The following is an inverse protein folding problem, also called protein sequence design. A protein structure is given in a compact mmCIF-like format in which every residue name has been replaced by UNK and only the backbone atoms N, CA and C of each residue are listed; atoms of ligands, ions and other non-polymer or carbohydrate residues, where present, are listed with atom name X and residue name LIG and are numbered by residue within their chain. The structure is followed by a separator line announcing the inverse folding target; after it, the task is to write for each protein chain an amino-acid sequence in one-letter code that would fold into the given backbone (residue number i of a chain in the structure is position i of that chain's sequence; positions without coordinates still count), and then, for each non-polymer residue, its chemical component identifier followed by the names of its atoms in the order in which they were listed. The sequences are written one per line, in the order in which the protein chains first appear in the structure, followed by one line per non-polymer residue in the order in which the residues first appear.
data_IF_402031567474
#
_entry.id   IF_402031567474
#
_cell.length_a   1.000
_cell.length_b   1.000
_cell.length_c   1.000
_cell.angle_alpha   90.00
_cell.angle_beta   90.00
_cell.angle_gamma   90.00
#
_symmetry.space_group_name_H-M   'P 1'
#
loop_
_entity.id
_entity.type
_entity.pdbx_description
1 polymer ?
#
# COMPACT_ATOMS: atom_id res chain seq x y z
N UNK A 1 -15.36 -3.21 0.76
CA UNK A 1 -14.84 -2.62 1.14
C UNK A 1 -13.71 -2.69 2.20
N UNK A 2 -12.59 -2.42 2.08
CA UNK A 2 -11.37 -2.80 2.69
C UNK A 2 -10.89 -1.62 3.64
N UNK A 3 -11.03 -1.12 4.73
CA UNK A 3 -10.44 0.09 5.18
C UNK A 3 -8.93 0.33 4.70
N UNK A 4 -7.99 -0.28 4.93
CA UNK A 4 -7.02 -0.10 5.00
C UNK A 4 -6.02 -1.04 3.54
N UNK A 5 -6.61 -1.90 2.81
CA UNK A 5 -5.80 -2.15 1.76
C UNK A 5 -4.86 -2.56 1.45
N UNK A 6 -5.11 -4.16 2.69
CA UNK A 6 -4.01 -4.90 2.94
C UNK A 6 -3.47 -5.84 1.97
N UNK A 7 -4.35 -6.23 1.21
CA UNK A 7 -3.87 -6.87 0.11
C UNK A 7 -3.34 -6.29 -1.12
N UNK A 8 -3.51 -4.70 -1.27
CA UNK A 8 -2.98 -3.87 -2.33
C UNK A 8 -1.52 -3.82 -1.75
N UNK A 9 -1.19 -3.69 -0.39
CA UNK A 9 0.16 -3.62 0.32
C UNK A 9 1.42 -4.78 -0.01
N UNK A 10 0.47 -5.94 0.01
CA UNK A 10 0.62 -7.57 0.30
C UNK A 10 1.11 -7.11 -1.27
N UNK A 11 0.62 -7.61 -2.23
CA UNK A 11 0.91 -7.32 -3.60
C UNK A 11 1.86 -6.04 -3.93
N UNK A 12 2.25 -4.87 -3.72
CA UNK A 12 3.22 -4.77 -3.26
C UNK A 12 4.48 -4.97 -3.00
N UNK A 13 4.45 -5.62 -2.12
CA UNK A 13 5.77 -6.02 -1.31
C UNK A 13 6.38 -7.20 -1.83
N UNK A 14 5.79 -7.85 -2.83
CA UNK A 14 6.41 -8.57 -3.68
C UNK A 14 7.06 -8.49 -4.45
N UNK A 15 6.90 -7.24 -5.12
CA UNK A 15 7.52 -6.76 -6.04
C UNK A 15 7.06 -7.14 -7.46
N UNK A 16 6.03 -6.99 -8.01
CA UNK A 16 5.22 -7.52 -8.71
C UNK A 16 4.22 -6.65 -9.42
N UNK A 17 4.12 -6.29 -10.82
CA UNK A 17 2.99 -5.45 -11.58
C UNK A 17 2.03 -5.27 -11.24
N UNK A 18 0.80 -4.60 -10.43
CA UNK A 18 -0.22 -4.36 -10.19
C UNK A 18 -0.97 -3.53 -10.62
N UNK A 19 -2.43 -3.83 -10.99
CA UNK A 19 -3.22 -3.22 -11.33
C UNK A 19 -4.28 -3.07 -10.03
N UNK A 20 -4.92 -1.89 -9.61
CA UNK A 20 -5.75 -1.56 -8.73
C UNK A 20 -6.78 -0.87 -9.30
N UNK A 21 -7.96 -0.74 -8.23
CA UNK A 21 -9.17 -0.09 -8.61
C UNK A 21 -8.53 1.11 -8.29
N UNK A 22 -9.62 2.60 -8.59
CA UNK A 22 -9.24 3.62 -8.05
C UNK A 22 -10.30 4.28 -7.42
N UNK A 23 -10.41 3.36 -6.10
CA UNK A 23 -10.95 3.46 -5.34
C UNK A 23 -10.86 3.70 -3.52
N UNK A 24 -11.74 4.78 -2.84
CA UNK A 24 -11.09 4.56 -1.60
C UNK A 24 -9.98 5.19 -1.39
N UNK A 25 -8.79 4.59 -0.26
CA UNK A 25 -7.99 4.94 -0.40
C UNK A 25 -6.56 4.38 -1.47
N UNK A 26 -6.99 3.48 -1.90
CA UNK A 26 -5.95 2.85 -2.80
C UNK A 26 -4.84 3.66 -3.47
N UNK A 27 -5.64 4.59 -3.99
CA UNK A 27 -4.82 5.54 -4.97
C UNK A 27 -3.33 6.35 -4.33
N UNK A 28 -3.65 6.72 -3.03
CA UNK A 28 -2.90 6.90 -2.10
C UNK A 28 -2.01 6.01 -2.00
N UNK A 29 -2.59 4.95 -1.79
CA UNK A 29 -1.57 3.59 -1.32
C UNK A 29 -0.40 3.47 -2.50
N UNK A 30 -1.11 3.24 -3.43
CA UNK A 30 -0.09 2.79 -4.49
C UNK A 30 0.69 3.69 -5.14
N UNK A 31 0.46 5.24 -5.20
CA UNK A 31 0.94 5.97 -5.92
C UNK A 31 1.10 6.26 -7.26
N UNK A 32 2.08 6.13 -7.78
CA UNK A 32 3.09 6.08 -8.93
C UNK A 32 3.41 4.58 -9.46
N UNK A 33 2.71 3.68 -8.90
CA UNK A 33 4.03 2.20 -8.39
C UNK A 33 2.74 1.10 -8.69
N UNK A 34 1.50 1.53 -9.45
CA UNK A 34 0.87 0.51 -10.27
C UNK A 34 -0.07 1.38 -11.01
N UNK A 35 -0.90 0.44 -11.60
CA UNK A 35 -1.83 0.24 -12.59
C UNK A 35 -3.14 1.07 -11.96
N UNK A 36 -3.59 2.14 -12.14
CA UNK A 36 -5.05 2.66 -11.86
C UNK A 36 -6.38 2.26 -12.71
N UNK A 37 -7.21 1.76 -12.51
CA UNK A 37 -8.57 1.34 -13.75
C UNK A 37 -9.78 1.69 -12.85
N UNK A 38 -10.79 2.14 -12.95
CA UNK A 38 -11.77 2.65 -12.15
C UNK A 38 -13.07 1.42 -12.44
N UNK A 39 -13.58 1.35 -11.28
CA UNK A 39 -14.52 0.06 -11.18
C UNK A 39 -14.96 0.05 -12.37
N UNK A 40 -14.99 -1.94 -12.82
CA UNK A 40 -15.90 -2.56 -13.83
C UNK A 40 -15.51 -1.87 -14.97
N UNK A 41 -14.61 -1.23 -15.36
CA UNK A 41 -13.96 -0.77 -16.77
C UNK A 41 -13.01 -1.87 -17.44
N UNK A 42 -14.38 -3.49 -17.41
CA UNK A 42 -12.99 -4.38 -18.27
C UNK A 42 -11.74 -4.01 -19.21
N UNK A 43 -12.80 -3.05 -20.30
CA UNK A 43 -11.40 -2.58 -21.52
C UNK A 43 -10.33 -2.08 -20.58
N UNK A 44 -10.56 -1.38 -19.98
CA UNK A 44 -9.14 -0.75 -19.14
C UNK A 44 -8.20 -1.47 -18.69
N UNK A 45 -8.82 -2.72 -17.77
CA UNK A 45 -8.27 -3.92 -17.56
C UNK A 45 -7.94 -4.60 -18.39
N UNK A 46 -8.63 -5.06 -19.31
CA UNK A 46 -7.94 -6.43 -20.63
C UNK A 46 -6.63 -4.89 -21.37
N UNK A 47 -6.87 -4.05 -21.48
CA UNK A 47 -5.56 -2.77 -22.02
C UNK A 47 -4.60 -2.99 -21.25
N UNK A 48 -4.91 -2.88 -20.02
CA UNK A 48 -3.57 -2.85 -18.95
C UNK A 48 -2.66 -3.74 -18.99
N UNK A 49 -3.29 -5.51 -18.71
CA UNK A 49 -2.88 -6.51 -18.63
C UNK A 49 -2.18 -6.75 -19.66
N UNK A 50 -2.86 -6.59 -21.36
CA UNK A 50 -2.17 -6.37 -22.36
C UNK A 50 -0.47 -5.35 -22.18
N UNK A 51 -0.63 -4.69 -21.68
CA UNK A 51 0.36 -3.58 -21.78
C UNK A 51 1.53 -3.68 -21.06
N UNK A 52 1.26 -4.46 -19.75
CA UNK A 52 2.16 -4.95 -18.70
C UNK A 52 2.48 -6.65 -19.75
N UNK A 53 2.48 -7.18 -19.83
CA UNK A 53 2.95 -8.46 -21.02
C UNK A 53 3.72 -8.04 -21.44
N UNK A 54 3.28 -6.96 -22.57
CA UNK A 54 4.35 -6.79 -23.56
C UNK A 54 5.30 -5.73 -23.62
N UNK A 55 5.32 -5.16 -22.08
CA UNK A 55 6.73 -4.79 -21.64
C UNK A 55 6.63 -4.88 -20.02
N UNK A 56 6.74 -6.16 -20.09
CA UNK A 56 7.53 -6.62 -18.59
C UNK A 56 7.84 -6.35 -18.10
N UNK A 57 9.43 -5.76 -18.49
CA UNK A 57 10.44 -5.25 -17.74
C UNK A 57 10.33 -4.07 -17.23
N UNK A 58 9.82 -2.75 -17.90
CA UNK A 58 9.24 -1.54 -17.53
C UNK A 58 8.53 -1.59 -16.36
N UNK A 59 7.47 -2.21 -16.20
CA UNK A 59 6.38 -2.27 -15.34
C UNK A 59 6.92 -3.16 -14.04
N UNK A 60 8.46 -3.89 -14.41
CA UNK A 60 8.50 -4.94 -13.62
C UNK A 60 9.73 -3.88 -12.67
N UNK A 61 10.33 -2.99 -12.78
CA UNK A 61 11.03 -2.11 -12.28
C UNK A 61 10.12 -1.01 -11.56
N UNK A 62 9.00 -0.54 -11.97
CA UNK A 62 8.55 0.16 -11.04
C UNK A 62 7.77 -0.64 -10.18
N UNK A 63 7.40 -1.54 -10.44
CA UNK A 63 6.69 -2.66 -9.42
C UNK A 63 8.14 -2.53 -7.85
N UNK A 64 9.34 -3.18 -8.46
CA UNK A 64 10.28 -2.96 -7.69
C UNK A 64 10.48 -1.68 -6.82
N UNK A 65 10.85 -0.41 -7.23
CA UNK A 65 10.34 0.65 -6.56
C UNK A 65 9.51 0.96 -5.95
N UNK A 66 8.23 0.17 -6.08
CA UNK A 66 7.25 0.50 -5.34
C UNK A 66 7.45 -0.81 -4.07
N UNK A 67 7.93 -1.89 -4.34
CA UNK A 67 8.27 -2.52 -3.10
C UNK A 67 9.11 -1.81 -2.33
N UNK A 68 9.95 -0.89 -2.36
CA UNK A 68 10.95 -0.78 -1.64
C UNK A 68 10.19 0.69 -0.91
N UNK A 69 9.54 1.41 -1.80
CA UNK A 69 8.48 2.32 -0.77
C UNK A 69 7.86 2.10 0.36
N UNK A 70 6.82 1.02 -0.02
CA UNK A 70 6.37 0.04 0.82
C UNK A 70 6.97 -0.28 2.22
N UNK A 71 7.81 -1.06 1.58
CA UNK A 71 9.08 -1.43 2.85
C UNK A 71 9.23 -0.26 3.40
N UNK A 72 9.68 0.88 3.35
CA UNK A 72 10.29 2.09 3.57
C UNK A 72 8.61 2.95 4.99
N UNK A 73 7.90 2.57 3.66
CA UNK A 73 6.70 3.02 4.97
C UNK A 73 5.91 2.35 5.77
N UNK A 74 6.39 1.34 5.44
CA UNK A 74 5.43 0.44 6.48
C UNK A 74 6.43 -0.97 7.07
N UNK A 75 7.28 0.04 7.84
CA UNK A 75 8.00 -0.80 8.74
C UNK A 75 7.73 -1.28 9.66
N UNK A 76 7.26 -2.36 10.31
CA UNK A 76 6.59 -2.99 10.98
C UNK A 76 7.70 -2.92 12.91
N UNK A 77 8.77 -2.34 12.34
CA UNK A 77 9.29 -2.03 14.14
C UNK A 77 8.92 -0.72 14.28
N UNK A 78 9.34 0.71 13.30
CA UNK A 78 8.91 1.83 13.09
C UNK A 78 7.46 1.65 14.15
N UNK A 79 6.36 1.10 13.11
CA UNK A 79 5.47 0.95 13.81
C UNK A 79 4.95 0.76 14.80
N UNK A 80 5.90 -0.35 15.19
CA UNK A 80 5.56 -1.02 16.47
C UNK A 80 5.66 -0.43 17.72
N UNK A 81 6.74 0.36 17.24
CA UNK A 81 7.61 1.27 18.61
C UNK A 81 6.85 2.54 18.42
N UNK A 82 5.87 2.69 17.30
CA UNK A 82 5.42 4.44 17.81
C UNK A 82 4.21 3.17 18.26
N UNK A 83 3.12 2.31 18.17
CA UNK A 83 2.53 1.75 19.16
C UNK A 83 2.60 1.61 20.85
N UNK A 84 4.06 1.22 20.82
CA UNK A 84 4.27 1.49 21.93
C UNK A 84 4.31 2.51 23.03
N UNK A 85 5.44 3.60 21.66
CA UNK A 85 4.87 5.33 22.46
C UNK A 85 3.92 5.70 23.53
N UNK A 86 2.72 5.15 22.18
CA UNK A 86 1.46 5.76 22.64
C UNK A 86 0.48 5.23 23.75
N UNK A 87 1.36 3.86 23.79
CA UNK A 87 0.06 3.03 25.00
C UNK A 87 0.89 3.42 25.86
N UNK A 88 2.60 3.67 26.40
CA UNK A 88 3.40 4.07 27.47
C UNK A 88 2.45 5.37 27.81
N UNK A 89 2.34 6.73 26.60
CA UNK A 89 1.89 7.62 27.05
C UNK A 89 0.66 7.41 27.57
N UNK A 90 0.05 6.78 27.15
CA UNK A 90 -1.55 6.58 27.93
C UNK A 90 -1.56 6.26 29.49
N UNK A 91 -0.62 5.40 29.16
CA UNK A 91 -0.17 4.54 31.36
C UNK A 91 -0.03 5.59 32.02
N UNK A 92 0.96 6.57 31.35
CA UNK A 92 1.66 7.62 32.38
C UNK A 92 0.51 8.57 32.18
N UNK A 93 -0.60 8.83 31.91
CA UNK A 93 -1.59 10.15 31.79
C UNK A 93 -2.85 9.73 32.42
N UNK A 94 -3.06 8.26 32.50
CA UNK A 94 -3.81 7.68 33.63
C UNK A 94 -3.70 7.10 34.63
N UNK A 95 -2.03 7.52 34.94
CA UNK A 95 -1.20 7.70 36.76
C UNK A 95 -1.60 8.69 36.98
N UNK A 96 -1.66 9.72 36.21
CA UNK A 96 -1.21 11.10 36.88
C UNK A 96 -2.52 11.96 36.62
N UNK A 97 -3.81 11.68 36.23
CA UNK A 97 -5.21 11.60 36.38
C UNK A 97 -5.94 11.39 37.44
N UNK A 98 -5.32 10.10 37.94
CA UNK A 98 -5.89 9.56 39.30
C UNK A 98 -5.40 10.30 40.36
N UNK A 99 -5.97 11.05 40.60
CA UNK A 99 -5.41 12.18 42.06
C UNK A 99 -6.57 12.37 43.00
#
# INVERSE_FOLDING_TARGET
YEGFGYPVIEAMSCGTPLIATNISSIPELVGEYATLIDPKNYEALAGSIRKILLDYESFQEIAVRGREHIVKTFNWDKITKEYENVILKTIEDFKNADV
#
